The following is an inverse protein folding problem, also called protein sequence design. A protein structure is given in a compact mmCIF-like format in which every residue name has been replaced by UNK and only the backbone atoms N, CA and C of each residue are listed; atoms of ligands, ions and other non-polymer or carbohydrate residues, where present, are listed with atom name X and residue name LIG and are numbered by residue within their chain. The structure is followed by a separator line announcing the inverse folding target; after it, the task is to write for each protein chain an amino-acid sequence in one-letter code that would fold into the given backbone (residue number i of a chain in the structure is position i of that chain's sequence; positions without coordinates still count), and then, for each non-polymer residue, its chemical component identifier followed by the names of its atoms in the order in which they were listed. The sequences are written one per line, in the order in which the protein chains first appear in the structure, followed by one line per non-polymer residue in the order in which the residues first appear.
data_IF_353405110045
#
_entry.id   IF_353405110045
#
_cell.length_a   1.000
_cell.length_b   1.000
_cell.length_c   1.000
_cell.angle_alpha   90.00
_cell.angle_beta   90.00
_cell.angle_gamma   90.00
#
_symmetry.space_group_name_H-M   'P 1'
#
loop_
_entity.id
_entity.type
_entity.pdbx_description
1 polymer ?
#
# COMPACT_ATOMS: atom_id res chain seq x y z
N UNK A 1 -4.20 3.38 1.69
CA UNK A 1 -3.49 2.00 1.55
C UNK A 1 -4.49 0.99 1.24
N UNK A 2 -5.82 1.12 1.94
CA UNK A 2 -6.48 -0.03 1.39
C UNK A 2 -7.08 0.34 0.25
N UNK A 3 -7.74 1.84 -0.66
CA UNK A 3 -7.54 1.87 -2.14
C UNK A 3 -6.39 1.25 -3.12
N UNK A 4 -5.57 1.56 -2.58
CA UNK A 4 -4.45 0.98 -3.51
C UNK A 4 -4.35 -0.71 -3.40
N UNK A 5 -4.30 -1.31 -1.97
CA UNK A 5 -4.25 -2.33 -2.12
C UNK A 5 -5.21 -3.59 -2.55
N UNK A 6 -6.11 -2.95 -2.88
CA UNK A 6 -7.56 -3.47 -3.42
C UNK A 6 -7.75 -3.26 -4.84
N UNK A 7 -7.03 -3.05 -5.23
CA UNK A 7 -6.34 -2.39 -6.54
C UNK A 7 -7.66 -1.41 -7.43
N UNK A 8 -8.15 -0.67 -6.80
CA UNK A 8 -8.84 0.62 -7.13
C UNK A 8 -10.12 -0.22 -6.58
N UNK A 9 -10.26 -1.02 -5.89
CA UNK A 9 -11.82 -1.45 -5.40
C UNK A 9 -12.44 -3.29 -6.29
N UNK A 10 -11.28 -3.10 -7.32
CA UNK A 10 -11.91 -4.20 -8.69
C UNK A 10 -11.35 -5.77 -7.82
N UNK A 11 -10.89 -5.80 -6.69
CA UNK A 11 -10.01 -6.83 -6.27
C UNK A 11 -9.64 -8.11 -6.93
N UNK A 12 -9.56 -8.38 -8.77
CA UNK A 12 -9.23 -8.92 -9.05
C UNK A 12 -8.19 -9.21 -9.13
N UNK A 13 -6.49 -8.71 -8.54
CA UNK A 13 -5.54 -8.41 -8.16
C UNK A 13 -5.27 -7.73 -7.28
N UNK A 14 -6.03 -7.66 -5.84
CA UNK A 14 -5.65 -7.23 -4.57
C UNK A 14 -6.18 -8.36 -3.58
N UNK A 15 -6.35 -7.11 -1.98
CA UNK A 15 -6.97 -8.14 -1.35
C UNK A 15 -7.76 -6.50 -0.13
N UNK A 16 -8.31 -6.69 0.85
CA UNK A 16 -8.99 -6.17 1.98
C UNK A 16 -8.19 -6.18 2.89
N UNK A 17 -7.46 -4.52 3.08
CA UNK A 17 -7.23 -4.39 4.15
C UNK A 17 -8.08 -4.23 5.22
N UNK A 18 -8.09 -4.37 6.57
CA UNK A 18 -8.60 -4.08 7.50
C UNK A 18 -8.12 -3.54 8.59
N UNK A 19 -8.97 -2.92 9.73
CA UNK A 19 -8.73 -2.07 10.99
C UNK A 19 -9.36 -2.83 12.10
N UNK A 20 -8.41 -2.79 12.83
CA UNK A 20 -8.91 -3.39 14.62
C UNK A 20 -8.85 -2.86 15.66
N UNK A 21 -8.98 -2.56 16.84
CA UNK A 21 -8.44 -1.97 17.76
C UNK A 21 -9.26 -0.85 17.94
N UNK A 22 -8.34 0.20 18.55
CA UNK A 22 -9.09 1.31 19.19
C UNK A 22 -8.90 2.38 17.62
N UNK A 23 -9.70 2.73 17.52
CA UNK A 23 -10.22 3.20 16.45
C UNK A 23 -9.50 5.01 15.99
N UNK A 24 -9.61 5.54 17.36
CA UNK A 24 -9.66 6.71 17.69
C UNK A 24 -8.26 7.40 16.91
N UNK A 25 -7.59 6.34 17.65
CA UNK A 25 -5.80 6.46 16.92
C UNK A 25 -5.58 6.72 15.29
N UNK A 26 -6.55 5.82 14.97
CA UNK A 26 -6.48 6.74 13.52
C UNK A 26 -6.65 8.06 13.22
N UNK A 27 -7.16 9.09 14.14
CA UNK A 27 -7.49 10.29 13.65
C UNK A 27 -6.46 11.03 13.84
N UNK A 28 -5.27 10.64 14.78
CA UNK A 28 -3.75 11.13 15.35
C UNK A 28 -2.90 11.13 14.01
N UNK A 29 -2.19 12.66 13.94
CA UNK A 29 -1.15 12.62 13.05
C UNK A 29 0.24 11.37 12.91
N UNK A 30 0.15 11.20 11.78
CA UNK A 30 1.17 9.85 11.73
C UNK A 30 2.69 10.18 12.34
N UNK A 31 2.97 11.35 12.31
CA UNK A 31 4.62 11.52 12.73
C UNK A 31 4.63 11.14 14.53
N UNK A 32 4.00 11.07 14.91
CA UNK A 32 3.81 10.79 15.89
C UNK A 32 4.13 8.87 16.39
N UNK A 33 3.90 8.53 15.56
CA UNK A 33 3.87 7.22 15.25
C UNK A 33 5.60 6.95 14.24
N UNK A 34 5.49 7.36 13.70
CA UNK A 34 6.55 7.21 12.62
C UNK A 34 7.74 8.19 12.64
N UNK A 35 7.43 9.23 13.11
CA UNK A 35 8.43 10.96 13.44
C UNK A 35 7.91 11.45 11.69
N UNK A 36 8.90 12.50 11.56
CA UNK A 36 8.73 13.40 10.68
C UNK A 36 10.09 13.60 9.74
N UNK A 37 9.55 13.87 8.65
CA UNK A 37 10.74 13.95 7.32
C UNK A 37 10.86 15.65 6.83
N UNK A 38 12.67 15.65 7.09
CA UNK A 38 12.69 17.29 7.17
C UNK A 38 12.86 17.64 5.62
N UNK A 39 12.64 16.60 4.74
CA UNK A 39 13.11 17.07 3.42
C UNK A 39 11.29 17.26 2.44
N UNK A 40 11.16 18.31 2.19
CA UNK A 40 9.92 18.04 1.19
C UNK A 40 9.48 16.82 0.15
N UNK A 41 8.29 16.25 0.43
CA UNK A 41 7.94 15.59 -0.78
C UNK A 41 7.37 16.22 -1.68
N UNK A 42 7.72 15.72 -3.19
CA UNK A 42 6.90 16.48 -4.08
C UNK A 42 5.35 15.97 -4.07
N UNK A 43 4.24 16.58 -3.72
CA UNK A 43 2.79 15.85 -3.74
C UNK A 43 2.43 15.39 -5.17
N UNK A 44 2.48 16.10 -6.19
CA UNK A 44 2.14 16.04 -6.88
C UNK A 44 2.48 14.56 -7.47
N UNK A 45 3.66 14.29 -8.11
CA UNK A 45 4.48 13.01 -8.49
C UNK A 45 3.95 12.08 -7.67
N UNK A 46 3.66 12.20 -6.09
CA UNK A 46 3.49 10.93 -5.11
C UNK A 46 2.18 10.48 -5.29
N UNK A 47 0.88 11.66 -5.67
CA UNK A 47 -0.26 10.78 -5.72
C UNK A 47 -0.37 10.66 -6.84
N UNK A 48 0.30 11.10 -7.78
CA UNK A 48 0.11 10.24 -9.03
C UNK A 48 0.81 9.04 -9.48
N UNK A 49 1.89 9.15 -8.82
CA UNK A 49 2.32 7.26 -8.66
C UNK A 49 1.54 5.99 -7.78
N UNK A 50 0.97 6.93 -7.09
CA UNK A 50 0.04 6.05 -6.15
C UNK A 50 -1.41 5.13 -6.52
N UNK A 51 -1.54 6.43 -7.89
CA UNK A 51 -2.95 6.01 -8.33
C UNK A 51 -2.69 4.80 -9.18
N UNK A 52 -1.49 4.39 -9.58
CA UNK A 52 -1.20 3.33 -10.76
C UNK A 52 -1.77 1.77 -10.06
N UNK A 53 -2.02 1.67 -11.18
CA UNK A 53 -2.30 -0.34 -10.85
C UNK A 53 -0.75 -0.73 -11.05
N UNK A 54 -0.35 -1.77 -10.59
CA UNK A 54 0.96 -2.54 -10.58
C UNK A 54 0.78 -3.87 -10.60
N UNK A 55 1.52 -4.42 -11.44
CA UNK A 55 1.28 -5.81 -11.72
C UNK A 55 1.78 -6.42 -10.04
N UNK A 56 0.57 -7.72 -10.04
CA UNK A 56 0.71 -8.64 -8.25
C UNK A 56 0.95 -9.80 -9.16
N UNK A 57 1.84 -10.70 -7.63
CA UNK A 57 1.53 -12.35 -7.82
C UNK A 57 1.10 -12.87 -6.26
N UNK A 58 0.24 -13.65 -6.43
CA UNK A 58 -0.41 -14.47 -5.35
C UNK A 58 1.17 -14.41 -4.46
N UNK A 59 1.45 -14.12 -3.23
CA UNK A 59 2.04 -14.43 -2.30
C UNK A 59 2.73 -15.47 -1.85
N UNK A 60 1.88 -16.93 -2.20
CA UNK A 60 2.28 -18.08 -1.92
C UNK A 60 3.38 -18.99 -3.44
N UNK A 61 2.77 -17.88 -4.93
CA UNK A 61 3.68 -18.29 -6.08
C UNK A 61 4.62 -17.37 -6.25
N UNK A 62 5.22 -16.69 -5.32
CA UNK A 62 6.15 -15.89 -5.47
C UNK A 62 7.69 -16.38 -5.53
N UNK A 63 7.53 -17.66 -4.89
CA UNK A 63 8.57 -18.64 -4.42
C UNK A 63 8.85 -19.13 -5.88
N UNK A 64 7.70 -19.77 -6.31
CA UNK A 64 7.60 -20.40 -7.73
C UNK A 64 8.31 -19.45 -9.11
N UNK A 65 7.55 -18.42 -8.89
CA UNK A 65 7.88 -17.46 -9.92
C UNK A 65 9.68 -17.12 -9.79
N UNK A 66 10.44 -16.60 -8.95
CA UNK A 66 11.46 -16.49 -8.62
C UNK A 66 12.22 -17.46 -8.81
N UNK A 67 11.30 -19.35 -9.05
CA UNK A 67 12.77 -19.99 -9.29
C UNK A 67 12.79 -19.83 -11.21
N UNK A 68 11.83 -19.57 -11.37
CA UNK A 68 11.42 -19.54 -12.78
C UNK A 68 12.02 -18.53 -14.04
N UNK A 69 12.28 -17.86 -13.02
CA UNK A 69 13.47 -16.08 -13.81
C UNK A 69 15.08 -16.26 -13.45
N UNK A 70 15.49 -17.46 -12.58
CA UNK A 70 17.01 -18.00 -12.64
C UNK A 70 17.47 -18.55 -13.91
#
# INVERSE_FOLDING_TARGET
VRTRTSNNGTYDSGSHVMQYGEKSIGEELLYLYQGFRTKPIDVVTYVSEQSKPVGVVNQRDAGLLSLQHQ
#
